data_IF_980463425959
#
_entry.id   IF_980463425959
#
_cell.length_a   1.000
_cell.length_b   1.000
_cell.length_c   1.000
_cell.angle_alpha   90.00
_cell.angle_beta   90.00
_cell.angle_gamma   90.00
#
_symmetry.space_group_name_H-M   'P 1'
#
loop_
_entity.id
_entity.type
_entity.pdbx_description
1 polymer ?
#
# COMPACT_ATOMS: atom_id res chain seq x y z
N UNK A 1 17.86 -4.47 -16.65
CA UNK A 1 16.76 -4.07 -17.33
C UNK A 1 15.49 -4.05 -16.39
N UNK A 2 14.93 -2.99 -16.61
CA UNK A 2 13.98 -2.42 -15.75
C UNK A 2 12.66 -3.52 -16.31
N UNK A 3 11.53 -3.88 -15.70
CA UNK A 3 10.44 -4.24 -15.93
C UNK A 3 9.78 -3.24 -16.50
N UNK A 4 9.38 -3.86 -18.29
CA UNK A 4 7.82 -2.97 -18.28
C UNK A 4 6.87 -4.15 -17.53
N UNK A 5 5.70 -2.88 -17.02
CA UNK A 5 4.76 -3.16 -16.61
C UNK A 5 3.30 -2.73 -16.74
N UNK A 6 1.86 -3.75 -16.10
CA UNK A 6 0.78 -2.35 -16.32
C UNK A 6 0.05 -3.18 -14.89
N UNK A 7 -0.59 -2.26 -14.80
CA UNK A 7 -1.63 -2.81 -13.23
C UNK A 7 -0.50 -2.62 -11.73
N UNK A 8 0.79 -1.53 -11.34
CA UNK A 8 1.27 -1.69 -10.54
C UNK A 8 0.88 -0.47 -10.18
N UNK A 9 1.54 -0.44 -8.66
CA UNK A 9 1.23 0.45 -7.63
C UNK A 9 2.49 1.56 -8.31
N UNK A 10 2.15 3.23 -8.07
CA UNK A 10 3.20 4.29 -8.18
C UNK A 10 3.39 5.22 -6.91
N UNK A 11 3.86 5.43 -6.09
CA UNK A 11 3.75 5.96 -5.08
C UNK A 11 4.84 7.08 -4.77
N UNK A 12 4.60 8.61 -4.53
CA UNK A 12 5.33 9.72 -4.40
C UNK A 12 6.23 9.63 -3.44
N UNK A 13 7.61 9.55 -3.13
CA UNK A 13 8.38 9.45 -1.99
C UNK A 13 9.05 10.82 -1.76
N UNK A 14 8.47 11.87 -0.91
CA UNK A 14 9.24 12.91 -0.70
C UNK A 14 10.02 13.25 -1.18
N UNK A 15 11.03 14.03 -1.72
CA UNK A 15 12.41 14.54 -1.64
C UNK A 15 13.23 13.49 -3.06
N UNK A 16 12.64 12.41 -2.71
CA UNK A 16 13.39 11.02 -3.65
C UNK A 16 12.41 10.90 -4.76
N UNK A 17 11.77 10.85 -5.46
CA UNK A 17 11.15 10.37 -6.28
C UNK A 17 9.66 9.37 -6.59
N UNK A 18 9.35 8.69 -7.78
CA UNK A 18 8.43 7.64 -7.73
C UNK A 18 8.66 6.38 -7.64
N UNK A 19 8.85 5.63 -6.58
CA UNK A 19 8.26 4.01 -6.43
C UNK A 19 7.60 3.33 -7.12
N UNK A 20 7.61 2.89 -8.14
CA UNK A 20 7.09 1.98 -8.74
C UNK A 20 7.05 0.24 -7.89
N UNK A 21 6.08 -0.46 -8.08
CA UNK A 21 5.70 -1.29 -7.14
C UNK A 21 4.93 -2.72 -7.72
N UNK A 22 5.37 -3.66 -7.69
CA UNK A 22 4.93 -4.64 -8.27
C UNK A 22 3.90 -4.91 -9.92
N UNK A 23 2.81 -5.32 -9.82
CA UNK A 23 2.49 -5.33 -11.06
C UNK A 23 2.00 -6.73 -12.06
N UNK A 24 2.09 -6.16 -13.78
CA UNK A 24 2.37 -7.69 -14.29
C UNK A 24 2.95 -7.21 -15.12
N UNK A 25 4.03 -8.30 -15.68
CA UNK A 25 5.10 -8.22 -16.66
C UNK A 25 4.44 -7.89 -17.71
N UNK A 26 5.68 -8.09 -18.75
CA UNK A 26 4.82 -8.95 -20.55
C UNK A 26 4.34 -9.96 -20.24
N UNK A 27 5.10 -11.18 -19.55
CA UNK A 27 4.31 -11.93 -19.60
C UNK A 27 2.81 -12.37 -19.43
N UNK A 28 2.33 -11.25 -18.61
CA UNK A 28 0.98 -10.98 -17.58
C UNK A 28 1.32 -11.22 -16.06
N UNK A 29 2.63 -11.90 -15.74
CA UNK A 29 2.76 -12.68 -14.74
C UNK A 29 2.64 -11.84 -13.21
N UNK A 30 2.60 -12.07 -12.22
CA UNK A 30 2.61 -11.00 -11.06
C UNK A 30 4.18 -10.23 -10.65
N UNK A 31 4.65 -9.26 -10.99
CA UNK A 31 5.91 -9.22 -10.46
C UNK A 31 6.19 -8.54 -9.18
N UNK A 32 7.38 -9.26 -8.48
CA UNK A 32 7.73 -8.67 -7.01
C UNK A 32 8.88 -7.44 -7.27
N UNK A 33 9.31 -7.11 -8.13
CA UNK A 33 10.29 -6.18 -8.25
C UNK A 33 9.71 -4.68 -8.15
N UNK A 34 10.80 -3.43 -7.83
CA UNK A 34 9.82 -2.25 -7.63
C UNK A 34 11.17 -1.63 -8.10
N UNK A 35 10.94 -0.48 -8.37
CA UNK A 35 11.96 0.32 -9.35
C UNK A 35 11.65 2.03 -8.80
N UNK A 36 12.91 3.17 -8.59
CA UNK A 36 13.03 3.89 -8.17
C UNK A 36 13.26 5.05 -9.75
N UNK A 37 11.71 5.85 -9.87
CA UNK A 37 12.01 6.78 -10.85
C UNK A 37 12.72 8.09 -9.95
N UNK A 38 13.88 8.32 -9.61
CA UNK A 38 14.18 8.88 -9.19
C UNK A 38 14.87 10.62 -9.33
N UNK A 39 14.27 11.47 -8.70
CA UNK A 39 14.87 13.22 -9.59
C UNK A 39 15.92 13.70 -9.01
N UNK A 40 17.10 13.64 -9.84
CA UNK A 40 18.82 14.41 -10.03
C UNK A 40 18.53 15.83 -9.37
N UNK A 41 19.02 15.87 -8.70
CA UNK A 41 18.84 17.84 -8.12
C UNK A 41 19.94 18.23 -9.09
N UNK A 42 19.48 19.31 -9.50
CA UNK A 42 20.95 19.95 -10.52
C UNK A 42 21.09 20.13 -9.78
N UNK A 43 22.86 19.97 -9.70
CA UNK A 43 23.93 20.81 -9.21
C UNK A 43 24.26 21.91 -10.03
N UNK A 44 24.49 22.56 -9.04
CA UNK A 44 24.51 24.35 -9.15
C UNK A 44 25.46 24.56 -10.62
N UNK A 45 25.43 24.46 -11.42
CA UNK A 45 26.38 25.25 -12.86
C UNK A 45 25.66 24.58 -14.17
N UNK A 46 24.75 25.79 -14.89
CA UNK A 46 24.18 25.78 -16.25
C UNK A 46 22.89 24.47 -16.33
N UNK A 47 21.85 25.70 -16.52
CA UNK A 47 21.00 25.78 -17.73
C UNK A 47 20.68 24.26 -18.04
N UNK A 48 20.56 22.93 -17.14
CA UNK A 48 19.55 21.85 -17.57
C UNK A 48 18.88 21.52 -16.46
N UNK A 49 17.46 21.10 -17.18
CA UNK A 49 16.17 20.59 -16.93
C UNK A 49 16.51 19.53 -15.69
N UNK A 50 15.21 19.31 -15.10
CA UNK A 50 15.00 18.02 -14.67
C UNK A 50 15.74 16.70 -14.75
N UNK A 51 16.76 16.45 -14.50
CA UNK A 51 17.29 14.95 -14.65
C UNK A 51 16.27 13.87 -14.19
N UNK A 52 16.48 12.97 -14.89
CA UNK A 52 15.36 11.55 -13.82
C UNK A 52 16.08 10.56 -14.29
N UNK A 53 16.25 9.51 -13.37
CA UNK A 53 16.92 8.40 -13.65
C UNK A 53 16.19 6.91 -13.10
N UNK A 54 16.09 6.03 -13.74
CA UNK A 54 15.72 4.62 -13.00
C UNK A 54 17.03 4.16 -12.42
N UNK A 55 16.56 3.77 -11.05
CA UNK A 55 17.10 2.74 -10.31
C UNK A 55 16.65 1.31 -9.81
N UNK A 56 17.04 0.05 -9.67
CA UNK A 56 16.68 -1.38 -9.21
C UNK A 56 16.50 -0.60 -7.67
N UNK A 57 15.00 -1.03 -7.00
CA UNK A 57 14.83 -1.33 -5.62
C UNK A 57 14.74 -2.74 -5.21
N UNK A 58 14.77 -3.01 -3.75
CA UNK A 58 14.81 -3.71 -2.95
C UNK A 58 13.25 -4.42 -3.47
N UNK A 59 12.98 -5.62 -4.04
CA UNK A 59 12.09 -6.35 -4.18
C UNK A 59 11.19 -6.40 -3.18
N UNK A 60 9.48 -6.76 -3.09
CA UNK A 60 9.06 -7.25 -2.39
C UNK A 60 8.61 -8.59 -1.83
N UNK A 61 8.45 -9.23 -0.70
CA UNK A 61 9.21 -10.55 -0.27
C UNK A 61 7.99 -11.15 -0.88
N UNK A 62 6.50 -11.20 -1.08
CA UNK A 62 5.52 -11.52 -2.07
C UNK A 62 5.36 -10.98 -3.29
N UNK A 63 4.54 -11.80 -4.15
CA UNK A 63 3.55 -11.68 -5.31
C UNK A 63 2.42 -11.31 -5.03
N UNK A 64 2.06 -10.21 -5.40
CA UNK A 64 0.56 -9.79 -5.46
C UNK A 64 -0.04 -9.96 -6.65
N UNK A 65 -1.45 -10.73 -6.80
CA UNK A 65 -1.61 -10.70 -7.76
C UNK A 65 -2.41 -9.89 -9.36
N UNK A 66 -0.83 -8.89 -9.19
CA UNK A 66 -0.44 -7.85 -10.23
C UNK A 66 -1.15 -6.74 -10.09
N UNK A 67 -2.21 -6.83 -8.76
CA UNK A 67 -2.65 -5.31 -9.29
C UNK A 67 -2.45 -4.45 -7.43
N UNK A 68 -1.49 -4.42 -6.62
CA UNK A 68 -0.85 -3.56 -5.41
C UNK A 68 -1.66 -3.17 -5.24
N UNK A 69 -2.20 -2.25 -3.86
CA UNK A 69 -2.58 -1.38 -3.60
C UNK A 69 -1.25 -0.56 -2.69
N UNK A 70 -0.70 0.78 -2.49
CA UNK A 70 0.40 1.47 -2.01
C UNK A 70 0.09 2.58 -1.57
N UNK A 71 0.46 2.71 -0.16
CA UNK A 71 0.51 4.60 0.13
C UNK A 71 1.80 4.58 0.99
N UNK A 72 2.45 5.76 0.32
CA UNK A 72 3.66 6.36 1.13
C UNK A 72 2.77 7.13 2.67
N UNK A 73 3.71 6.52 3.54
CA UNK A 73 2.91 7.60 5.06
C UNK A 73 3.93 7.28 6.02
N UNK A 74 4.52 8.71 6.70
CA UNK A 74 5.08 8.58 7.87
C UNK A 74 6.69 7.98 7.68
N UNK A 75 7.54 8.04 6.10
CA UNK A 75 8.59 7.76 6.03
C UNK A 75 9.00 6.26 5.51
N UNK A 76 7.57 5.27 5.48
CA UNK A 76 7.60 4.40 4.80
C UNK A 76 6.45 3.94 3.41
N UNK A 77 6.93 2.38 2.78
CA UNK A 77 5.76 1.92 1.75
C UNK A 77 4.89 1.40 2.79
N UNK A 78 3.51 1.33 2.48
CA UNK A 78 2.92 0.07 2.52
C UNK A 78 1.95 -0.45 1.77
N UNK A 79 2.15 -1.96 1.50
CA UNK A 79 1.66 -2.70 0.37
C UNK A 79 0.69 -3.57 0.52
N UNK A 80 -0.34 -3.92 -0.02
CA UNK A 80 -1.19 -5.37 0.07
C UNK A 80 -1.97 -5.52 -1.29
N UNK A 81 -2.25 -6.71 -1.68
CA UNK A 81 -2.53 -6.73 -3.08
C UNK A 81 -4.43 -6.64 -3.19
N UNK A 82 -5.20 -5.53 -3.96
CA UNK A 82 -6.06 -5.34 -4.09
C UNK A 82 -7.27 -6.53 -4.58
N UNK A 83 -8.43 -6.33 -3.48
CA UNK A 83 -8.92 -7.98 -3.58
C UNK A 83 -8.57 -8.97 -3.17
N UNK A 84 -7.21 -9.41 -2.46
CA UNK A 84 -6.63 -10.26 -2.01
C UNK A 84 -6.98 -10.81 -0.89
N UNK A 85 -7.27 -11.92 -0.40
CA UNK A 85 -7.21 -12.16 1.13
C UNK A 85 -6.16 -12.05 1.74
N UNK A 86 -6.21 -10.68 2.33
CA UNK A 86 -5.55 -10.09 2.88
C UNK A 86 -5.08 -10.69 5.05
N UNK A 87 -3.93 -11.56 5.38
CA UNK A 87 -3.20 -11.77 6.21
C UNK A 87 -2.12 -10.75 6.57
N UNK A 88 -1.46 -10.23 5.95
CA UNK A 88 0.16 -9.98 6.04
C UNK A 88 -0.25 -8.44 5.04
N UNK A 89 0.38 -7.47 5.53
CA UNK A 89 0.79 -6.35 4.56
C UNK A 89 2.07 -6.11 4.59
N UNK A 90 2.77 -5.72 3.47
CA UNK A 90 4.51 -5.34 3.71
C UNK A 90 4.51 -3.57 3.68
N UNK A 91 5.59 -3.76 4.26
CA UNK A 91 6.04 -2.12 4.66
C UNK A 91 7.59 -2.20 4.30
N UNK A 92 7.94 -1.10 3.45
CA UNK A 92 9.08 -0.65 3.24
C UNK A 92 9.77 0.22 4.11
N UNK A 93 11.02 0.07 4.81
CA UNK A 93 11.08 1.47 5.21
C UNK A 93 12.42 2.19 4.65
N UNK A 94 11.99 2.97 3.66
CA UNK A 94 12.55 4.00 2.85
C UNK A 94 13.85 4.82 3.44
N UNK A 95 13.53 5.26 4.70
CA UNK A 95 14.46 5.95 5.27
C UNK A 95 15.52 5.41 6.10
N UNK A 96 15.19 4.05 6.51
CA UNK A 96 15.67 3.47 7.77
C UNK A 96 16.88 2.27 6.40
N UNK A 97 16.87 1.12 6.95
CA UNK A 97 16.95 -0.31 5.90
C UNK A 97 16.74 -0.87 4.70
N UNK A 98 16.00 0.14 3.93
CA UNK A 98 15.07 0.46 2.42
C UNK A 98 15.04 -1.64 2.42
N UNK A 99 14.30 -2.37 3.87
CA UNK A 99 14.15 -3.83 3.41
C UNK A 99 13.07 -3.56 3.74
N UNK A 100 12.19 -4.97 3.27
CA UNK A 100 10.67 -5.04 3.02
C UNK A 100 10.26 -5.59 4.29
N UNK A 101 9.11 -5.96 4.90
CA UNK A 101 8.75 -6.34 6.52
C UNK A 101 7.76 -6.50 6.17
N UNK A 102 7.36 -8.09 6.55
CA UNK A 102 5.76 -8.01 6.69
C UNK A 102 4.98 -7.60 8.00
N UNK A 103 3.94 -7.15 7.93
CA UNK A 103 3.42 -6.82 8.99
C UNK A 103 1.97 -7.38 9.37
N UNK A 104 1.47 -8.72 10.21
CA UNK A 104 0.77 -9.77 10.23
C UNK A 104 -0.22 -8.85 10.65
N UNK A 105 -1.56 -9.60 10.21
CA UNK A 105 -2.87 -9.25 10.75
C UNK A 105 -3.04 -9.97 11.46
N UNK A 106 -3.54 -9.38 12.76
CA UNK A 106 -4.12 -10.26 13.90
C UNK A 106 -5.48 -9.80 13.67
N UNK A 107 -6.01 -10.34 12.87
CA UNK A 107 -7.54 -11.23 12.33
C UNK A 107 -8.06 -12.11 13.34
N UNK A 108 -9.60 -11.58 13.53
CA UNK A 108 -10.74 -12.55 14.57
C UNK A 108 -10.81 -13.66 13.81
N UNK A 109 -10.33 -14.88 14.02
CA UNK A 109 -11.26 -16.16 13.93
C UNK A 109 -10.68 -16.73 12.70
N UNK A 110 -10.67 -18.21 12.07
CA UNK A 110 -9.68 -18.60 10.74
C UNK A 110 -10.76 -18.59 9.77
N UNK A 111 -12.05 -18.34 10.26
CA UNK A 111 -13.19 -18.39 8.91
C UNK A 111 -13.59 -16.45 8.79
N UNK A 112 -12.52 -15.70 8.97
CA UNK A 112 -12.09 -14.72 8.86
C UNK A 112 -11.79 -14.09 8.02
N UNK A 113 -11.81 -13.17 6.82
CA UNK A 113 -10.92 -12.75 5.73
C UNK A 113 -11.02 -11.43 5.61
N UNK A 114 -10.07 -10.42 5.65
CA UNK A 114 -10.37 -8.82 5.19
C UNK A 114 -9.52 -9.14 3.23
N UNK A 115 -10.30 -8.70 2.47
CA UNK A 115 -10.09 -7.69 1.35
C UNK A 115 -9.76 -6.57 1.25
N UNK A 116 -8.46 -5.93 0.67
CA UNK A 116 -8.67 -4.66 0.68
C UNK A 116 -8.51 -4.07 -0.75
N UNK A 117 -9.30 -2.87 -1.09
CA UNK A 117 -9.89 -2.09 -2.12
C UNK A 117 -9.37 -0.57 -2.32
N UNK A 118 -9.20 -0.19 -1.03
CA UNK A 118 -8.59 1.82 -0.66
C UNK A 118 -7.70 1.14 0.56
N UNK A 119 -6.99 2.59 0.39
CA UNK A 119 -5.83 2.68 1.09
C UNK A 119 -5.81 4.26 1.60
N UNK A 120 -5.28 4.83 2.22
CA UNK A 120 -4.89 6.22 2.51
C UNK A 120 -4.55 6.70 3.90
N UNK A 121 -3.42 6.72 4.17
CA UNK A 121 -2.23 7.84 5.19
C UNK A 121 -3.19 9.03 5.55
N UNK A 122 -3.86 9.33 6.68
CA UNK A 122 -4.64 10.63 6.92
C UNK A 122 -3.81 10.30 8.32
N UNK A 123 -3.33 12.05 8.74
CA UNK A 123 -3.32 12.45 10.33
C UNK A 123 -2.36 11.31 11.10
N UNK A 124 -2.24 10.79 11.72
CA UNK A 124 -1.30 9.75 11.80
C UNK A 124 -1.71 8.44 11.69
N UNK A 125 -3.11 8.46 11.20
CA UNK A 125 -3.41 7.25 11.03
C UNK A 125 -3.11 6.07 9.30
N UNK A 126 -3.50 5.26 9.02
CA UNK A 126 -3.03 4.36 8.03
C UNK A 126 -4.38 3.79 7.87
N UNK A 127 -5.64 4.13 6.92
CA UNK A 127 -6.97 3.79 6.67
C UNK A 127 -6.85 2.37 5.61
N UNK A 128 -7.63 1.59 5.95
CA UNK A 128 -7.68 0.49 4.49
C UNK A 128 -9.28 0.41 4.56
N UNK A 129 -9.62 0.23 3.32
CA UNK A 129 -11.25 -0.28 3.03
C UNK A 129 -11.24 -1.11 2.49
N UNK A 130 -12.55 -2.04 2.32
CA UNK A 130 -12.56 -3.13 1.67
C UNK A 130 -14.08 -4.36 2.59
N UNK A 131 -13.55 -5.59 2.17
CA UNK A 131 -14.80 -6.50 2.31
C UNK A 131 -14.29 -7.18 3.61
N UNK A 132 -14.77 -7.28 5.11
CA UNK A 132 -15.36 -8.18 5.55
C UNK A 132 -15.81 -9.36 5.61
N UNK A 133 -14.89 -10.35 5.11
CA UNK A 133 -16.01 -11.96 4.65
C UNK A 133 -15.60 -13.12 6.02
N UNK A 134 -16.66 -13.00 5.98
CA UNK A 134 -17.10 -14.34 7.09
C UNK A 134 -17.67 -15.48 6.27
N UNK A 135 -17.03 -16.77 6.55
CA UNK A 135 -17.58 -17.86 5.80
C UNK A 135 -18.22 -18.73 6.80
N UNK A 136 -19.59 -18.81 6.55
CA UNK A 136 -20.25 -19.32 7.79
C UNK A 136 -20.61 -20.95 7.32
N UNK A 137 -20.58 -21.00 5.93
CA UNK A 137 -20.20 -22.80 5.49
C UNK A 137 -19.72 -22.66 4.21
N UNK A 138 -19.44 -23.74 3.63
CA UNK A 138 -18.92 -24.01 2.20
C UNK A 138 -19.73 -23.29 1.01
N UNK A 139 -20.80 -22.74 0.99
CA UNK A 139 -21.83 -22.49 -0.11
C UNK A 139 -21.91 -21.02 0.13
N UNK A 140 -22.21 -20.28 1.74
CA UNK A 140 -22.78 -19.17 2.42
C UNK A 140 -21.53 -18.82 2.99
N UNK A 141 -21.26 -16.95 1.95
CA UNK A 141 -20.56 -16.27 2.96
C UNK A 141 -21.52 -14.72 3.08
N UNK A 142 -20.94 -14.53 4.49
CA UNK A 142 -21.59 -13.10 4.40
C UNK A 142 -19.72 -12.27 4.50
N UNK A 143 -20.81 -11.42 3.53
CA UNK A 143 -19.72 -9.86 2.96
C UNK A 143 -20.52 -8.87 3.62
N UNK A 144 -19.58 -8.24 4.17
CA UNK A 144 -19.73 -6.66 5.07
C UNK A 144 -18.78 -5.69 4.57
N UNK A 145 -19.18 -4.41 4.08
CA UNK A 145 -18.15 -3.65 3.57
C UNK A 145 -17.50 -2.84 5.05
N UNK A 146 -16.64 -3.09 4.93
CA UNK A 146 -15.40 -2.19 6.46
C UNK A 146 -14.29 -1.41 6.42
N UNK A 147 -14.39 -0.51 6.79
CA UNK A 147 -13.39 0.24 7.28
C UNK A 147 -12.37 0.03 8.54
N UNK A 148 -10.99 0.34 8.71
CA UNK A 148 -10.07 -0.39 9.20
C UNK A 148 -8.92 1.11 9.68
N UNK A 149 -9.06 1.12 10.49
CA UNK A 149 -7.42 2.10 10.66
C UNK A 149 -6.70 1.85 11.50
N UNK A 150 -5.35 2.17 11.56
CA UNK A 150 -4.33 1.64 12.72
C UNK A 150 -3.15 2.84 12.66
N UNK A 151 -3.09 3.65 14.04
CA UNK A 151 -1.97 4.55 14.51
C UNK A 151 -0.96 3.80 14.29
N UNK A 152 0.23 4.28 13.19
CA UNK A 152 1.41 3.29 13.22
C UNK A 152 2.56 4.13 14.51
N UNK A 153 2.81 3.96 15.32
CA UNK A 153 3.77 4.28 16.47
C UNK A 153 5.06 4.00 16.10
N UNK A 154 5.38 4.07 14.81
CA UNK A 154 6.60 3.90 14.67
C UNK A 154 7.41 2.20 14.98
N UNK A 155 6.51 1.47 16.05
CA UNK A 155 6.87 0.04 16.45
C UNK A 155 6.48 -0.90 14.98
N UNK A 156 7.32 -1.77 15.09
CA UNK A 156 7.03 -2.94 13.84
C UNK A 156 5.82 -3.74 14.12
N UNK A 157 5.49 -3.80 15.83
CA UNK A 157 4.30 -4.31 15.66
C UNK A 157 2.91 -3.88 15.52
N UNK A 158 1.81 -4.05 14.90
CA UNK A 158 0.55 -3.22 14.33
C UNK A 158 -0.28 -4.16 15.59
N UNK A 159 -0.70 -2.64 16.35
CA UNK A 159 -1.40 -2.99 18.05
C UNK A 159 -2.56 -3.87 17.71
N UNK A 160 -3.26 -3.37 16.55
CA UNK A 160 -4.72 -3.89 16.70
C UNK A 160 -5.23 -3.08 15.49
N UNK A 161 -6.23 -2.89 14.44
CA UNK A 161 -6.45 -2.37 13.75
C UNK A 161 -8.51 -2.42 14.55
N UNK A 162 -8.29 -0.56 14.05
CA UNK A 162 -9.77 -0.37 14.53
C UNK A 162 -10.51 -0.26 13.45
N UNK A 163 -11.86 -0.72 13.42
CA UNK A 163 -12.79 -0.88 12.86
C UNK A 163 -13.71 0.40 13.31
N UNK A 164 -13.86 1.39 12.07
CA UNK A 164 -14.35 2.64 11.98
C UNK A 164 -15.65 2.21 11.41
N UNK A 165 -16.59 3.41 11.68
CA UNK A 165 -17.58 3.65 11.16
C UNK A 165 -18.00 4.17 9.97
N UNK A 166 -18.36 3.08 8.73
CA UNK A 166 -18.38 4.05 7.57
C UNK A 166 -20.24 4.33 7.19
N UNK A 167 -19.91 5.65 6.63
CA UNK A 167 -21.18 6.18 6.03
C UNK A 167 -21.00 6.06 4.75
N UNK A 168 -21.95 5.14 3.97
CA UNK A 168 -22.34 5.23 2.79
C UNK A 168 -23.27 6.22 2.50
N UNK A 169 -23.10 7.54 1.14
CA UNK A 169 -24.23 7.87 0.63
C UNK A 169 -24.47 9.44 1.84
N UNK A 170 -23.63 9.59 1.98
CA UNK A 170 -23.81 10.63 3.19
C UNK A 170 -24.03 11.83 2.31
N UNK A 171 -24.74 12.83 2.43
CA UNK A 171 -24.47 14.54 1.83
C UNK A 171 -23.44 14.97 2.22
N UNK A 172 -22.61 15.98 1.17
CA UNK A 172 -21.38 16.37 1.73
C UNK A 172 -21.76 17.23 2.83
N UNK A 173 -21.16 16.78 3.76
CA UNK A 173 -20.97 18.04 5.15
C UNK A 173 -19.78 18.72 4.57
N UNK A 174 -20.10 20.09 4.39
CA UNK A 174 -18.70 20.97 4.40
C UNK A 174 -18.53 21.24 5.49
N UNK A 175 -16.99 20.42 6.29
CA UNK A 175 -16.10 20.85 7.26
C UNK A 175 -15.51 22.21 6.61
N UNK A 176 -16.08 23.35 7.80
CA UNK A 176 -14.90 24.22 7.59
C UNK A 176 -13.58 23.88 8.46
N UNK A 177 -12.64 23.73 7.63
CA UNK A 177 -11.00 23.27 8.17
C UNK A 177 -10.75 25.35 8.81
N UNK A 178 -10.67 24.84 10.05
CA UNK A 178 -10.42 26.25 10.71
C UNK A 178 -8.85 26.29 10.72
#
# INVERSE_FOLDING_TARGET
MFEERITCAAVNIPDYGVLFIGGKGRNRSPLRSTELLMRQSAEVASGGGEKWQWLPYTPMNKKHDGFPLAVYFQGRVYVVGYCEYVNEMEMLDVRGSGQWTSLTFSTHSPDQYLTIRFMAGVGNELFVTGNEIEVINLKTKSIRYATFSIELDGDSKLKKWIRRKIVLYGDVMTVHLK
#
